data_IF_260027763621
#
_entry.id   IF_260027763621
#
_cell.length_a   1.000
_cell.length_b   1.000
_cell.length_c   1.000
_cell.angle_alpha   90.00
_cell.angle_beta   90.00
_cell.angle_gamma   90.00
#
_symmetry.space_group_name_H-M   'P 1'
#
loop_
_entity.id
_entity.type
_entity.pdbx_description
1 polymer ?
#
# COMPACT_ATOMS: atom_id res chain seq x y z
N UNK A 1 2.81 2.72 27.60
CA UNK A 1 2.82 1.20 26.57
C UNK A 1 3.01 2.10 25.25
N UNK A 2 4.28 2.12 24.48
CA UNK A 2 4.07 2.70 22.94
C UNK A 2 3.60 1.82 22.11
N UNK A 3 2.74 2.72 21.53
CA UNK A 3 1.79 2.41 20.15
C UNK A 3 2.51 1.65 19.46
N UNK A 4 2.43 0.36 18.70
CA UNK A 4 2.88 -0.22 17.67
C UNK A 4 2.85 0.53 16.59
N UNK A 5 4.14 0.59 15.46
CA UNK A 5 4.17 1.49 14.52
C UNK A 5 3.95 0.77 13.14
N UNK A 6 3.14 1.30 12.23
CA UNK A 6 2.83 0.70 10.95
C UNK A 6 3.28 2.28 9.71
N UNK A 7 4.63 1.63 9.12
CA UNK A 7 4.79 2.36 7.91
C UNK A 7 4.47 2.10 6.49
N UNK A 8 3.44 2.98 6.03
CA UNK A 8 2.92 3.05 4.67
C UNK A 8 4.01 4.08 3.62
N UNK A 9 4.24 3.65 2.63
CA UNK A 9 4.96 3.83 1.00
C UNK A 9 3.56 4.05 0.33
N UNK A 10 3.68 4.92 -0.09
CA UNK A 10 2.71 4.86 -1.91
C UNK A 10 3.70 5.07 -2.41
N UNK A 11 3.56 4.49 -3.70
CA UNK A 11 4.21 4.63 -5.07
C UNK A 11 3.93 4.48 -6.12
N UNK A 12 3.84 5.37 -7.34
CA UNK A 12 3.28 5.01 -8.55
C UNK A 12 3.27 6.33 -9.34
N UNK A 13 3.67 6.73 -10.53
CA UNK A 13 3.76 7.93 -11.36
C UNK A 13 2.35 8.57 -11.54
N UNK A 14 2.11 9.33 -11.64
CA UNK A 14 1.33 10.40 -11.59
C UNK A 14 -0.52 9.82 -11.78
N UNK A 15 -0.40 9.14 -10.86
CA UNK A 15 -1.97 8.04 -11.13
C UNK A 15 -2.69 8.71 -9.25
N UNK A 16 -2.67 9.72 -8.66
CA UNK A 16 -3.50 9.83 -7.67
C UNK A 16 -3.19 9.83 -6.63
N UNK A 17 -1.58 9.48 -6.10
CA UNK A 17 -0.93 9.09 -4.83
C UNK A 17 -1.45 10.16 -3.65
N UNK A 18 -1.29 11.21 -3.83
CA UNK A 18 -1.75 12.63 -2.64
C UNK A 18 -2.97 12.68 -2.62
N UNK A 19 -3.66 12.61 -3.86
CA UNK A 19 -5.22 12.61 -3.67
C UNK A 19 -5.76 11.18 -2.87
N UNK A 20 -5.06 10.19 -3.19
CA UNK A 20 -5.30 8.46 -2.53
C UNK A 20 -5.32 9.04 -0.79
N UNK A 21 -3.87 9.63 -0.55
CA UNK A 21 -3.83 9.95 0.91
C UNK A 21 -4.48 10.98 1.43
N UNK A 22 -4.69 12.09 1.07
CA UNK A 22 -5.70 12.72 1.53
C UNK A 22 -7.20 12.14 1.86
N UNK A 23 -7.99 11.60 0.71
CA UNK A 23 -8.59 11.16 1.02
C UNK A 23 -9.09 10.06 1.83
N UNK A 24 -8.19 9.37 2.20
CA UNK A 24 -8.23 8.04 3.76
C UNK A 24 -7.99 8.90 4.31
N UNK A 25 -7.20 10.15 4.54
CA UNK A 25 -7.35 10.83 5.63
C UNK A 25 -8.28 12.03 6.36
N UNK A 26 -9.41 12.25 5.10
CA UNK A 26 -10.26 12.62 5.32
C UNK A 26 -11.70 11.53 5.89
N UNK A 27 -11.57 10.51 5.35
CA UNK A 27 -12.26 9.83 5.76
C UNK A 27 -12.02 9.50 6.95
N UNK A 28 -11.14 9.25 7.91
CA UNK A 28 -10.58 9.57 8.92
C UNK A 28 -10.79 10.65 10.38
N UNK A 29 -11.29 11.47 9.86
CA UNK A 29 -11.59 13.15 10.58
C UNK A 29 -10.32 13.77 10.08
N UNK A 30 -9.10 13.18 9.68
CA UNK A 30 -7.69 14.07 9.96
C UNK A 30 -8.17 15.52 9.09
N UNK A 31 -8.01 16.98 9.24
CA UNK A 31 -7.81 17.85 8.90
C UNK A 31 -6.37 18.14 7.85
N UNK A 32 -6.74 18.99 6.69
CA UNK A 32 -6.10 19.17 5.48
C UNK A 32 -4.78 20.12 6.33
N UNK A 33 -5.08 20.78 7.03
CA UNK A 33 -4.06 21.63 7.99
C UNK A 33 -3.07 20.42 8.54
N UNK A 34 -3.75 19.25 8.69
CA UNK A 34 -2.38 18.15 9.45
C UNK A 34 -1.72 17.71 8.31
N UNK A 35 -1.84 18.13 7.26
CA UNK A 35 -0.91 17.59 5.99
C UNK A 35 -0.17 18.40 5.33
N UNK A 36 -0.20 19.72 5.07
CA UNK A 36 0.44 20.81 4.62
C UNK A 36 1.97 20.92 5.38
N UNK A 37 3.03 20.94 4.37
CA UNK A 37 4.40 20.43 4.05
C UNK A 37 4.86 19.15 4.78
N UNK A 38 4.43 18.42 4.90
CA UNK A 38 4.74 17.21 5.53
C UNK A 38 4.86 16.08 4.46
N UNK A 39 6.52 15.66 4.71
CA UNK A 39 6.29 14.29 3.98
C UNK A 39 5.87 12.98 4.37
N UNK A 40 5.73 13.05 5.77
CA UNK A 40 5.30 12.00 6.41
C UNK A 40 4.30 12.20 7.27
N UNK A 41 2.89 11.48 7.13
CA UNK A 41 1.45 11.85 7.58
C UNK A 41 1.19 10.81 8.60
N UNK A 42 1.09 11.48 10.08
CA UNK A 42 1.09 10.44 11.08
C UNK A 42 -0.56 9.92 11.73
N UNK A 43 -1.50 9.20 11.79
CA UNK A 43 -2.76 8.61 11.47
C UNK A 43 -2.72 7.82 12.79
N UNK A 44 -3.95 7.09 13.09
CA UNK A 44 -3.85 5.64 13.47
C UNK A 44 -5.14 4.84 13.32
N UNK A 45 -4.94 3.64 13.60
CA UNK A 45 -5.21 2.52 12.28
C UNK A 45 -6.11 1.68 13.55
N UNK A 46 -7.19 0.81 13.52
CA UNK A 46 -7.31 -0.21 14.71
C UNK A 46 -7.28 -1.72 13.75
N UNK A 47 -6.43 -2.44 13.94
CA UNK A 47 -6.49 -3.65 13.38
C UNK A 47 -6.96 -4.50 14.22
N UNK A 48 -7.63 -5.70 14.07
CA UNK A 48 -8.87 -6.35 15.15
C UNK A 48 -8.33 -6.07 16.34
N UNK A 49 -8.92 -4.51 16.77
CA UNK A 49 -9.22 -4.31 18.29
C UNK A 49 -7.88 -3.76 18.82
N UNK A 50 -6.93 -3.70 18.17
CA UNK A 50 -5.71 -3.23 18.76
C UNK A 50 -5.55 -2.00 17.95
N UNK A 51 -4.64 -0.90 18.40
CA UNK A 51 -4.63 0.55 17.54
C UNK A 51 -3.49 0.46 17.71
N UNK A 52 -2.93 0.96 16.24
CA UNK A 52 -1.25 1.20 15.46
C UNK A 52 -1.07 2.26 15.43
N UNK A 53 -0.34 3.01 15.64
CA UNK A 53 0.47 4.63 14.89
C UNK A 53 0.32 4.09 13.67
N UNK A 54 0.02 4.98 12.44
CA UNK A 54 -0.22 4.95 11.45
C UNK A 54 0.69 6.00 10.58
N UNK A 55 2.34 5.50 9.96
CA UNK A 55 2.84 6.62 9.30
C UNK A 55 3.14 6.48 8.07
N UNK A 56 2.52 7.51 7.07
CA UNK A 56 2.36 7.34 5.60
C UNK A 56 3.17 8.27 4.94
N UNK A 57 3.89 8.10 4.09
CA UNK A 57 4.69 8.81 3.41
C UNK A 57 4.20 8.92 1.86
N UNK A 58 4.16 9.92 1.12
CA UNK A 58 3.72 10.40 0.36
C UNK A 58 4.85 10.44 -1.06
N UNK A 59 5.11 10.17 -2.01
CA UNK A 59 6.16 10.00 -2.89
C UNK A 59 5.63 11.05 -3.85
N UNK A 60 6.72 11.98 -4.62
CA UNK A 60 6.74 12.44 -5.58
C UNK A 60 6.65 11.70 -6.65
N UNK A 61 6.66 11.99 -8.38
CA UNK A 61 6.67 11.07 -9.68
C UNK A 61 7.85 10.24 -9.21
N UNK A 62 7.74 9.00 -9.27
CA UNK A 62 9.01 8.04 -9.62
C UNK A 62 10.00 8.90 -10.62
N UNK A 63 9.29 9.33 -11.63
CA UNK A 63 10.61 9.44 -12.88
C UNK A 63 11.49 11.29 -12.33
N UNK A 64 11.59 11.69 -11.63
CA UNK A 64 12.11 13.23 -10.96
C UNK A 64 12.95 12.06 -9.89
N UNK A 65 12.60 10.81 -9.27
CA UNK A 65 13.62 10.48 -8.08
C UNK A 65 13.60 8.91 -8.17
N UNK A 66 14.21 8.37 -8.73
CA UNK A 66 14.66 7.16 -9.47
C UNK A 66 16.05 6.19 -8.08
N UNK A 67 16.64 7.73 -7.93
CA UNK A 67 17.80 7.60 -6.70
C UNK A 67 17.07 7.46 -5.44
N UNK A 68 15.70 7.99 -5.03
CA UNK A 68 15.26 8.07 -3.61
C UNK A 68 14.42 6.98 -3.42
N UNK A 69 14.22 5.73 -4.84
CA UNK A 69 13.18 4.64 -4.65
C UNK A 69 13.83 3.62 -2.89
N UNK A 70 15.36 3.71 -3.22
CA UNK A 70 16.02 3.13 -1.97
C UNK A 70 14.93 3.78 -0.62
N UNK A 71 15.52 4.80 -0.18
CA UNK A 71 15.20 5.62 0.88
C UNK A 71 13.71 5.24 1.14
N UNK A 72 12.92 5.42 0.31
CA UNK A 72 10.62 4.71 0.26
C UNK A 72 11.12 3.84 0.78
N UNK A 73 11.97 2.67 -0.05
CA UNK A 73 11.67 1.06 0.49
C UNK A 73 12.12 1.12 1.86
N UNK A 74 13.52 1.26 2.41
CA UNK A 74 13.88 1.35 3.38
C UNK A 74 13.33 1.93 4.30
N UNK A 75 12.12 2.90 4.03
CA UNK A 75 11.26 3.81 5.39
C UNK A 75 10.29 2.70 5.24
N UNK A 76 9.92 1.92 4.53
CA UNK A 76 8.17 1.08 4.88
C UNK A 76 8.36 0.41 5.05
N UNK A 77 7.27 -0.43 6.08
CA UNK A 77 7.05 -1.63 7.08
C UNK A 77 6.00 -2.30 5.46
N UNK A 78 5.63 -1.77 4.86
CA UNK A 78 4.53 -1.98 3.27
C UNK A 78 4.58 -1.06 2.79
N UNK A 79 4.09 -1.19 1.11
CA UNK A 79 3.90 -0.46 -0.36
C UNK A 79 2.87 -0.70 -0.86
N UNK A 80 1.95 0.40 -1.03
CA UNK A 80 0.60 0.30 -1.87
C UNK A 80 1.68 0.94 -3.33
N UNK A 81 1.40 0.38 -4.19
CA UNK A 81 2.23 0.55 -5.92
C UNK A 81 1.03 0.65 -6.08
N UNK A 82 0.80 1.98 -7.33
CA UNK A 82 -1.04 2.76 -7.40
C UNK A 82 -0.35 2.37 -8.81
N UNK A 83 -0.98 2.24 -10.00
CA UNK A 83 -1.77 2.84 -11.44
C UNK A 83 -2.59 3.09 -11.79
N UNK A 84 -2.87 4.31 -12.79
CA UNK A 84 -4.10 4.24 -13.62
C UNK A 84 -4.60 2.84 -14.40
N UNK A 85 -5.84 2.90 -14.33
CA UNK A 85 -6.83 1.94 -15.29
C UNK A 85 -6.67 2.30 -16.77
N UNK A 86 -6.95 3.89 -16.55
CA UNK A 86 -6.53 4.68 -18.01
C UNK A 86 -5.36 4.39 -18.66
N UNK A 87 -4.13 4.13 -17.89
CA UNK A 87 -3.08 4.43 -18.35
C UNK A 87 -2.18 3.67 -18.22
N UNK A 88 -1.78 3.08 -19.58
CA UNK A 88 -0.72 1.67 -20.17
C UNK A 88 0.53 2.59 -19.64
N UNK A 89 1.37 3.03 -19.70
CA UNK A 89 2.08 4.11 -19.21
C UNK A 89 2.60 3.52 -17.78
N UNK A 90 1.84 3.98 -17.08
CA UNK A 90 1.85 3.86 -15.62
C UNK A 90 1.58 2.43 -14.74
N UNK A 91 1.29 1.50 -15.45
CA UNK A 91 1.45 -0.10 -16.26
C UNK A 91 2.77 -0.57 -16.06
N UNK A 92 3.39 0.12 -17.00
CA UNK A 92 4.71 -0.28 -17.23
C UNK A 92 6.07 0.30 -16.64
N UNK A 93 5.64 1.44 -16.51
CA UNK A 93 6.63 2.13 -14.89
C UNK A 93 6.86 1.05 -13.39
N UNK A 94 5.72 0.27 -13.64
CA UNK A 94 5.30 -0.02 -11.76
C UNK A 94 6.12 -1.80 -11.92
N UNK A 95 6.11 -2.07 -13.29
CA UNK A 95 6.75 -3.18 -13.22
C UNK A 95 8.39 -3.42 -13.18
N UNK A 96 8.61 -2.13 -13.55
CA UNK A 96 10.29 -1.79 -13.77
C UNK A 96 10.38 -1.32 -12.14
N UNK A 97 9.66 -0.69 -11.39
CA UNK A 97 9.76 -0.39 -9.88
C UNK A 97 9.48 -1.65 -8.83
N UNK A 98 8.67 -2.47 -9.35
CA UNK A 98 8.71 -3.53 -8.28
C UNK A 98 9.94 -4.54 -8.55
N UNK A 99 10.38 -4.67 -9.60
CA UNK A 99 12.01 -5.19 -9.68
C UNK A 99 12.86 -4.30 -8.74
N UNK A 100 12.59 -3.16 -8.81
CA UNK A 100 13.90 -2.96 -8.30
C UNK A 100 13.59 -2.52 -6.24
N UNK A 101 12.24 -2.78 -6.02
CA UNK A 101 11.45 -3.17 -4.73
C UNK A 101 12.23 -4.11 -4.23
N UNK A 102 11.66 -5.34 -4.99
CA UNK A 102 12.18 -6.80 -4.44
C UNK A 102 13.72 -6.49 -4.52
N UNK A 103 14.48 -6.79 -5.04
CA UNK A 103 15.82 -6.21 -5.23
C UNK A 103 16.75 -5.85 -4.15
N UNK A 104 15.60 -4.36 -3.72
CA UNK A 104 15.94 -3.76 -2.31
C UNK A 104 15.93 -4.43 -1.14
N UNK A 105 14.67 -5.24 -0.98
CA UNK A 105 14.01 -5.56 0.22
C UNK A 105 14.75 -7.38 0.64
N UNK A 106 15.01 -7.54 -0.79
CA UNK A 106 15.30 -9.38 -0.96
C UNK A 106 14.42 -10.24 -0.15
N UNK A 107 13.50 -9.70 -0.08
CA UNK A 107 12.31 -10.54 0.75
C UNK A 107 11.08 -10.52 -0.19
N UNK A 108 10.26 -11.79 -0.68
CA UNK A 108 9.60 -12.01 -2.17
C UNK A 108 8.23 -12.52 -1.22
N UNK A 109 8.06 -11.92 0.05
CA UNK A 109 6.74 -11.78 1.13
C UNK A 109 6.33 -10.60 1.94
N UNK A 110 7.69 -9.36 1.46
CA UNK A 110 7.31 -8.00 1.95
C UNK A 110 6.24 -7.64 1.79
N UNK A 111 5.13 -7.48 2.90
CA UNK A 111 3.74 -6.45 2.36
C UNK A 111 3.76 -5.55 1.01
N UNK A 112 2.78 -5.82 0.43
CA UNK A 112 2.79 -4.96 -0.75
C UNK A 112 1.13 -4.94 -1.24
N UNK A 113 0.60 -4.38 -1.52
CA UNK A 113 -0.39 -4.32 -2.54
C UNK A 113 -0.49 -3.36 -3.76
N UNK A 114 -1.04 -4.51 -4.99
CA UNK A 114 -1.25 -3.04 -6.50
C UNK A 114 -2.65 -2.83 -6.39
N UNK A 115 -2.62 -1.68 -6.63
CA UNK A 115 -3.83 -0.63 -6.88
C UNK A 115 -4.48 -0.01 -8.46
N UNK A 116 -5.28 -0.47 -8.77
CA UNK A 116 -5.70 -0.07 -9.55
C UNK A 116 -6.56 1.79 -9.52
N UNK A 117 -6.37 2.36 -9.61
CA UNK A 117 -7.00 3.87 -9.38
C UNK A 117 -8.23 4.18 -10.59
N UNK A 118 -8.49 5.15 -10.80
CA UNK A 118 -9.70 5.89 -11.83
C UNK A 118 -10.58 4.68 -12.11
N UNK A 119 -11.12 3.87 -11.25
CA UNK A 119 -12.18 2.88 -11.62
C UNK A 119 -13.44 3.93 -11.86
N UNK A 120 -13.71 4.99 -11.72
CA UNK A 120 -14.52 5.88 -12.48
C UNK A 120 -14.39 6.26 -13.79
N UNK A 121 -13.60 6.18 -14.12
CA UNK A 121 -12.99 5.80 -15.74
C UNK A 121 -13.06 4.82 -16.46
N UNK A 122 -14.21 3.96 -16.12
CA UNK A 122 -13.61 2.59 -16.82
C UNK A 122 -14.17 2.42 -18.56
N UNK A 123 -15.12 4.04 -18.68
CA UNK A 123 -14.90 3.40 -20.75
C UNK A 123 -13.72 4.34 -21.10
N UNK A 124 -12.54 4.27 -20.15
CA UNK A 124 -10.88 5.00 -21.21
C UNK A 124 -10.32 4.23 -20.34
N UNK A 125 -10.96 2.52 -19.68
CA UNK A 125 -9.89 1.63 -19.82
C UNK A 125 -8.79 1.02 -20.12
N UNK A 126 -7.10 1.08 -20.15
CA UNK A 126 -6.01 0.59 -21.02
C UNK A 126 -5.57 -0.64 -20.71
N UNK A 127 -5.83 -1.03 -19.31
CA UNK A 127 -5.54 -2.16 -18.55
C UNK A 127 -6.70 -3.01 -18.41
N UNK A 128 -6.70 -4.32 -18.94
CA UNK A 128 -7.51 -4.81 -18.62
C UNK A 128 -7.58 -5.73 -17.28
N UNK A 129 -8.73 -6.02 -16.76
CA UNK A 129 -8.63 -6.66 -15.28
C UNK A 129 -8.71 -7.22 -14.73
N UNK A 130 -8.16 -8.67 -15.98
CA UNK A 130 -7.37 -9.95 -15.94
C UNK A 130 -5.39 -9.50 -16.08
N UNK A 131 -5.70 -8.73 -17.08
CA UNK A 131 -3.97 -8.62 -16.34
C UNK A 131 -3.36 -8.21 -15.71
N UNK A 132 -3.94 -7.03 -14.59
CA UNK A 132 -3.58 -6.42 -13.80
C UNK A 132 -3.27 -7.74 -12.61
N UNK A 133 -4.78 -8.49 -12.25
CA UNK A 133 -4.67 -9.70 -11.81
C UNK A 133 -3.73 -10.81 -11.67
N UNK A 134 -3.35 -11.01 -13.15
CA UNK A 134 -2.70 -11.65 -13.35
C UNK A 134 -1.26 -11.45 -12.73
N UNK A 135 -1.00 -10.11 -13.18
CA UNK A 135 0.61 -9.55 -13.01
C UNK A 135 0.61 -9.28 -10.82
N UNK A 136 -0.43 -9.24 -10.23
CA UNK A 136 -0.51 -9.60 -9.08
C UNK A 136 -0.07 -10.71 -8.28
N UNK A 137 -0.90 -11.90 -8.99
CA UNK A 137 -1.00 -13.28 -8.70
C UNK A 137 0.67 -13.73 -8.74
N UNK A 138 1.24 -12.99 -10.25
CA UNK A 138 2.80 -13.53 -10.19
C UNK A 138 3.61 -12.74 -9.45
N UNK A 139 3.34 -11.97 -8.39
CA UNK A 139 4.26 -11.20 -7.75
C UNK A 139 3.69 -11.42 -6.60
N UNK A 140 2.36 -12.42 -6.06
CA UNK A 140 2.22 -13.30 -5.19
C UNK A 140 1.51 -12.04 -3.80
N UNK A 141 0.91 -10.69 -4.31
CA UNK A 141 0.54 -9.72 -4.01
C UNK A 141 -1.27 -9.58 -4.49
N UNK A 142 -1.89 -8.81 -3.24
CA UNK A 142 -3.59 -8.62 -3.91
C UNK A 142 -3.80 -7.72 -4.90
N UNK A 143 -4.54 -7.59 -5.25
CA UNK A 143 -5.21 -6.69 -6.51
C UNK A 143 -6.37 -6.41 -6.25
N UNK A 144 -6.04 -4.70 -6.08
CA UNK A 144 -7.89 -3.72 -5.62
C UNK A 144 -7.68 -3.03 -6.74
N UNK A 145 -9.15 -2.53 -7.07
CA UNK A 145 -9.59 -1.56 -8.41
C UNK A 145 -10.43 -0.22 -7.07
N UNK A 146 -9.49 0.80 -7.47
CA UNK A 146 -10.68 1.89 -6.08
C UNK A 146 -11.10 2.98 -7.34
N UNK A 147 -11.42 4.05 -7.06
CA UNK A 147 -11.53 5.62 -7.64
C UNK A 147 -11.44 6.40 -6.07
N UNK A 148 -10.36 7.09 -6.32
CA UNK A 148 -10.34 8.25 -5.35
C UNK A 148 -11.11 9.22 -5.44
N UNK A 149 -11.81 9.58 -6.67
CA UNK A 149 -12.76 10.40 -7.08
C UNK A 149 -14.00 10.12 -6.23
N UNK A 150 -14.69 9.05 -6.03
CA UNK A 150 -15.90 8.38 -5.71
C UNK A 150 -16.06 8.03 -4.56
N UNK A 151 -14.80 7.76 -3.76
CA UNK A 151 -14.28 7.13 -2.58
C UNK A 151 -14.81 5.96 -2.58
N UNK A 152 -14.62 5.22 -3.58
CA UNK A 152 -14.74 3.57 -3.88
C UNK A 152 -13.57 2.65 -3.22
N UNK A 153 -13.73 2.51 -1.97
CA UNK A 153 -12.81 0.99 -1.53
C UNK A 153 -11.60 1.77 -0.86
N UNK A 154 -11.48 3.00 -0.90
CA UNK A 154 -10.26 3.53 -0.58
C UNK A 154 -9.73 3.52 0.62
N UNK A 155 -10.34 3.61 1.83
CA UNK A 155 -10.23 2.59 3.54
C UNK A 155 -9.22 1.00 3.54
N UNK A 156 -10.39 0.45 2.39
CA UNK A 156 -10.03 -1.18 2.17
C UNK A 156 -8.49 -1.32 1.95
N UNK A 157 -8.01 -0.39 1.12
CA UNK A 157 -6.42 -0.89 0.83
C UNK A 157 -5.71 -0.61 1.86
N UNK A 158 -5.79 0.63 2.45
CA UNK A 158 -4.82 0.75 3.86
C UNK A 158 -5.18 -0.40 4.79
N UNK A 159 -6.56 -0.95 4.79
CA UNK A 159 -7.15 -1.48 6.29
C UNK A 159 -6.05 -2.90 5.60
N UNK A 160 -6.56 -3.53 4.12
CA UNK A 160 -5.94 -4.96 4.08
C UNK A 160 -4.00 -4.89 4.20
N UNK A 161 -4.07 -3.57 3.60
CA UNK A 161 -1.96 -3.72 3.64
C UNK A 161 -1.70 -3.62 5.18
N UNK A 162 -2.47 -2.66 6.32
CA UNK A 162 -2.08 -2.38 6.86
C UNK A 162 -1.88 -3.85 8.36
N UNK A 163 -3.00 -4.61 8.34
CA UNK A 163 -3.05 -6.07 8.44
C UNK A 163 -2.32 -6.93 7.94
N UNK A 164 -1.38 -6.97 6.86
CA UNK A 164 -0.35 -7.98 6.11
C UNK A 164 0.83 -7.19 6.67
N UNK A 165 1.30 -6.21 7.12
CA UNK A 165 2.03 -5.98 7.56
C UNK A 165 2.34 -6.04 9.01
N UNK A 166 0.72 -6.17 10.16
CA UNK A 166 0.87 -6.69 11.42
C UNK A 166 1.32 -8.02 11.69
N UNK A 167 0.67 -8.46 10.70
CA UNK A 167 1.11 -10.23 10.49
C UNK A 167 2.75 -10.53 10.41
N UNK A 168 3.15 -9.50 9.29
CA UNK A 168 4.71 -9.39 8.83
C UNK A 168 5.50 -9.28 10.30
N UNK A 169 5.27 -8.34 10.52
CA UNK A 169 6.25 -7.28 11.92
C UNK A 169 5.95 -7.90 12.13
N UNK A 170 5.00 -8.36 13.29
CA UNK A 170 4.13 -8.62 14.88
C UNK A 170 3.28 -9.94 14.98
N UNK A 171 4.02 -11.33 14.19
CA UNK A 171 3.51 -12.43 14.27
C UNK A 171 3.52 -12.85 15.28
N UNK A 172 1.82 -13.68 15.50
CA UNK A 172 1.30 -14.14 16.79
C UNK A 172 2.52 -15.96 16.95
N UNK A 173 2.50 -15.77 18.25
CA UNK A 173 3.17 -16.78 18.43
C UNK A 173 2.75 -18.58 17.59
N UNK A 174 3.28 -19.03 17.43
CA UNK A 174 2.22 -20.41 16.82
C UNK A 174 1.82 -20.85 18.08
N UNK A 175 0.84 -21.15 18.83
CA UNK A 175 0.20 -22.04 19.40
C UNK A 175 1.01 -23.17 19.28
N UNK A 176 1.44 -23.75 20.40
CA UNK A 176 1.96 -25.06 20.52
C UNK A 176 0.90 -26.22 20.74
N UNK A 177 0.80 -27.24 19.75
CA UNK A 177 0.08 -28.25 19.52
C UNK A 177 0.22 -28.78 20.57
N UNK A 178 -0.10 -28.81 21.55
CA UNK A 178 -0.02 -30.02 23.01
C UNK A 178 -0.43 -31.42 22.59
N UNK A 179 0.65 -32.01 22.00
CA UNK A 179 0.67 -33.67 21.61
C UNK A 179 0.14 -33.97 23.26
N UNK A 180 -1.06 -34.28 23.57
CA UNK A 180 -1.30 -35.11 24.62
C UNK A 180 -0.97 -36.60 24.17
N UNK A 181 0.47 -36.72 24.91
CA UNK A 181 0.40 -38.55 24.90
C UNK A 181 -0.61 -38.66 26.20
N UNK A 182 -0.96 -39.60 25.48
CA UNK A 182 -2.01 -40.35 26.05
C UNK A 182 -1.27 -41.68 26.34
N UNK A 183 -1.02 -41.76 27.74
CA UNK A 183 -0.14 -43.32 28.02
C UNK A 183 -1.42 -44.20 28.62
#
# INVERSE_FOLDING_TARGET
>A
MDKKNIKITIIGNSVGKSTLLIRYLKNNNLRESDIDDKYIIESNINIEGQDYKLELMDTTSIEDYLGMLEMFVSFADGIILILAINDKESFEILKKVYERIIKAKKDAKYPMILVGNMKDLENYRQIAIDEAKALAELWGIEYLEISVKTNFRVNEVFEKLAQDIVKYKYPKPKKRAHHCAII
#
